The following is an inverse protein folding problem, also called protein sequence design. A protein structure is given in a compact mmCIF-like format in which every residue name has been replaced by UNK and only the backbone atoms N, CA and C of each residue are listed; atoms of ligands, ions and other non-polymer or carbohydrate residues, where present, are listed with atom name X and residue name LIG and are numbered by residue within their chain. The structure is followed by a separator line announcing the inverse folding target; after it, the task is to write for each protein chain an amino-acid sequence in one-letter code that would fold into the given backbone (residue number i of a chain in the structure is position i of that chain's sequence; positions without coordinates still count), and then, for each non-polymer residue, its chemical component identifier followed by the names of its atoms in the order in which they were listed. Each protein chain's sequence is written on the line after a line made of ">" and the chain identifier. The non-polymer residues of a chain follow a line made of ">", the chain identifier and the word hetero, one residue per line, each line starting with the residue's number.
data_IF_023473092050
#
_entry.id   IF_023473092050
#
_cell.length_a   1.000
_cell.length_b   1.000
_cell.length_c   1.000
_cell.angle_alpha   90.00
_cell.angle_beta   90.00
_cell.angle_gamma   90.00
#
_symmetry.space_group_name_H-M   'P 1'
#
loop_
_entity.id
_entity.type
_entity.pdbx_description
1 polymer ?
#
# COMPACT_ATOMS: atom_id res chain seq x y z
N UNK A 1 -5.33 -13.32 14.50
CA UNK A 1 -3.97 -12.73 14.94
C UNK A 1 -3.64 -11.65 13.84
N UNK A 2 -3.04 -10.50 14.25
CA UNK A 2 -3.33 -9.23 13.23
C UNK A 2 -2.37 -9.55 12.13
N UNK A 3 -1.59 -10.28 12.28
CA UNK A 3 -0.31 -10.07 10.95
C UNK A 3 -0.35 -11.18 10.14
N UNK A 4 -1.80 -12.00 10.45
CA UNK A 4 -1.89 -12.39 8.64
C UNK A 4 -3.09 -12.31 8.57
N UNK A 5 -3.20 -12.83 7.03
CA UNK A 5 -4.52 -12.18 5.87
C UNK A 5 -4.13 -13.11 4.81
N UNK A 6 -5.48 -13.46 4.07
CA UNK A 6 -6.12 -14.07 3.51
C UNK A 6 -6.18 -16.07 3.83
N UNK A 7 -7.25 -15.96 3.11
CA UNK A 7 -7.61 -17.48 3.40
C UNK A 7 -7.32 -18.81 2.30
N UNK A 8 -7.32 -18.23 0.72
CA UNK A 8 -6.89 -19.01 -0.02
C UNK A 8 -5.38 -19.08 -0.43
N UNK A 9 -4.69 -17.58 -0.37
CA UNK A 9 -3.21 -17.44 0.25
C UNK A 9 -2.96 -16.68 1.22
N UNK A 10 -2.20 -17.25 2.28
CA UNK A 10 -2.05 -16.45 3.80
C UNK A 10 -0.24 -15.86 3.88
N UNK A 11 -0.99 -14.33 4.27
CA UNK A 11 0.56 -13.48 4.26
C UNK A 11 0.52 -13.39 6.06
N UNK A 12 1.74 -13.98 5.92
CA UNK A 12 1.92 -13.96 7.58
C UNK A 12 3.42 -12.86 7.63
N UNK A 13 3.37 -11.87 8.01
CA UNK A 13 3.96 -10.62 8.14
C UNK A 13 4.66 -10.38 9.75
N UNK A 14 6.23 -10.42 9.97
CA UNK A 14 6.95 -10.31 11.10
C UNK A 14 7.98 -9.87 11.17
N UNK A 15 8.39 -9.48 12.33
CA UNK A 15 9.65 -8.79 12.51
C UNK A 15 9.21 -7.31 13.07
N UNK A 16 10.26 -6.28 13.36
CA UNK A 16 10.65 -5.19 13.80
C UNK A 16 11.03 -4.02 13.27
N UNK A 17 10.57 -3.37 13.66
CA UNK A 17 11.37 -1.63 12.35
C UNK A 17 13.20 -2.03 12.74
N UNK A 18 13.54 -2.08 14.07
CA UNK A 18 14.64 -1.99 14.60
C UNK A 18 15.10 -3.32 15.15
N UNK A 19 14.30 -4.85 14.89
CA UNK A 19 14.85 -5.48 15.32
C UNK A 19 16.00 -6.26 14.53
N UNK A 20 16.49 -7.81 14.26
CA UNK A 20 17.40 -8.43 13.25
C UNK A 20 16.84 -8.39 12.04
N UNK A 21 15.55 -8.08 11.65
CA UNK A 21 15.00 -8.74 10.66
C UNK A 21 13.49 -8.46 10.08
N UNK A 22 12.91 -8.22 9.60
CA UNK A 22 11.56 -8.47 9.01
C UNK A 22 11.45 -9.29 8.21
N UNK A 23 10.33 -9.53 7.95
CA UNK A 23 9.82 -11.09 6.92
C UNK A 23 8.43 -11.47 6.73
N UNK A 24 8.30 -12.40 5.97
CA UNK A 24 6.82 -12.57 5.13
C UNK A 24 7.13 -14.33 4.90
N UNK A 25 5.91 -14.77 5.38
CA UNK A 25 5.87 -16.22 4.89
C UNK A 25 4.82 -15.97 4.20
N UNK A 26 4.29 -16.96 2.84
CA UNK A 26 3.45 -16.54 1.85
C UNK A 26 3.14 -18.26 1.53
N UNK A 27 1.95 -18.60 2.40
CA UNK A 27 1.36 -20.00 2.40
C UNK A 27 0.14 -19.91 1.06
N UNK A 28 0.19 -21.28 0.73
CA UNK A 28 -0.85 -21.56 -0.72
C UNK A 28 -0.46 -20.77 -2.11
N UNK A 29 0.65 -20.48 -2.11
CA UNK A 29 1.13 -20.63 -3.52
C UNK A 29 0.69 -21.74 -4.39
N UNK A 30 -0.13 -21.44 -5.65
CA UNK A 30 0.35 -22.94 -6.78
C UNK A 30 1.87 -22.98 -6.95
N UNK A 31 1.96 -24.62 -7.13
CA UNK A 31 3.52 -25.20 -7.41
C UNK A 31 3.53 -24.93 -9.18
N UNK A 32 4.92 -24.90 -9.33
CA UNK A 32 5.31 -24.92 -10.41
C UNK A 32 5.09 -23.16 -11.46
N UNK A 33 5.08 -22.26 -10.78
CA UNK A 33 4.98 -20.60 -10.95
C UNK A 33 6.37 -20.09 -11.17
N UNK A 34 6.93 -20.03 -12.44
CA UNK A 34 7.80 -19.22 -12.27
C UNK A 34 7.94 -17.90 -11.98
N UNK A 35 8.82 -17.45 -11.69
CA UNK A 35 9.32 -15.91 -10.49
C UNK A 35 10.49 -15.69 -10.81
N UNK A 36 9.85 -14.65 -11.49
CA UNK A 36 11.07 -13.50 -11.81
C UNK A 36 11.80 -12.85 -11.13
N UNK A 37 12.91 -12.73 -10.45
CA UNK A 37 13.34 -12.53 -8.97
C UNK A 37 13.81 -11.08 -9.43
N UNK A 38 14.17 -10.76 -10.61
CA UNK A 38 14.48 -9.58 -10.82
C UNK A 38 13.38 -8.35 -11.02
N UNK A 39 11.88 -9.10 -11.44
CA UNK A 39 10.48 -8.29 -11.28
C UNK A 39 10.62 -7.80 -9.69
N UNK A 40 10.99 -8.73 -9.17
CA UNK A 40 10.82 -8.80 -7.66
C UNK A 40 11.39 -7.50 -7.07
N UNK A 41 12.69 -7.39 -7.31
CA UNK A 41 13.65 -6.35 -6.98
C UNK A 41 13.36 -5.09 -7.59
N UNK A 42 12.90 -4.86 -8.58
CA UNK A 42 12.41 -3.92 -8.78
C UNK A 42 11.37 -3.34 -8.15
N UNK A 43 10.02 -4.28 -8.20
CA UNK A 43 9.00 -3.64 -6.98
C UNK A 43 9.07 -3.01 -5.85
N UNK A 44 10.59 -3.80 -5.10
CA UNK A 44 11.09 -3.30 -3.95
C UNK A 44 11.88 -2.31 -3.26
N UNK A 45 12.82 -1.99 -5.37
CA UNK A 45 13.26 -0.78 -5.08
C UNK A 45 11.85 0.75 -5.36
N UNK A 46 11.36 0.28 -5.83
CA UNK A 46 10.06 1.29 -6.20
C UNK A 46 9.87 1.90 -4.60
N UNK A 47 9.40 0.97 -4.15
CA UNK A 47 9.20 1.28 -2.28
C UNK A 47 10.12 1.53 -1.84
N UNK A 48 11.59 0.98 -1.41
CA UNK A 48 12.77 1.26 -1.03
C UNK A 48 12.79 2.69 -0.89
N UNK A 49 13.36 3.29 0.80
CA UNK A 49 13.92 4.70 0.46
C UNK A 49 15.37 5.05 -0.17
N UNK A 50 14.98 6.58 -0.44
CA UNK A 50 16.44 6.29 -0.80
C UNK A 50 16.47 6.88 -2.32
N UNK A 51 17.03 7.80 -3.28
CA UNK A 51 17.53 7.53 -4.66
C UNK A 51 16.36 8.88 -4.76
N UNK A 52 14.93 9.50 -4.24
CA UNK A 52 14.19 10.58 -4.31
C UNK A 52 14.67 11.71 -3.41
N UNK A 53 14.58 12.69 -4.37
CA UNK A 53 14.56 14.18 -3.08
C UNK A 53 13.46 14.14 -2.52
N UNK A 54 11.99 13.87 -2.61
CA UNK A 54 10.99 14.21 -1.14
C UNK A 54 11.08 12.88 -0.79
N UNK A 55 12.00 11.57 -0.46
CA UNK A 55 12.19 10.62 0.17
C UNK A 55 13.46 11.29 1.65
N UNK A 56 13.24 10.18 2.49
CA UNK A 56 13.86 10.12 3.44
C UNK A 56 15.69 9.92 3.31
N UNK A 57 16.48 10.32 3.29
CA UNK A 57 18.05 10.21 2.84
C UNK A 57 18.46 8.87 3.43
N UNK A 58 17.21 7.70 4.10
CA UNK A 58 17.63 6.37 4.54
C UNK A 58 17.80 5.70 3.22
N UNK A 59 18.99 4.81 3.16
CA UNK A 59 18.92 3.64 2.27
C UNK A 59 19.59 2.56 3.01
N UNK A 60 18.17 1.56 2.22
CA UNK A 60 17.89 0.30 2.66
C UNK A 60 17.61 -0.62 1.24
N UNK A 61 19.06 -1.38 1.14
CA UNK A 61 18.81 -2.05 0.29
C UNK A 61 17.12 -2.97 -0.44
N UNK A 62 16.62 -3.29 0.77
CA UNK A 62 15.16 -3.59 1.13
C UNK A 62 15.17 -5.37 0.01
N UNK A 63 16.78 -5.90 0.15
CA UNK A 63 16.98 -7.06 -0.55
C UNK A 63 16.11 -8.47 0.15
N UNK A 64 15.50 -9.08 -0.20
CA UNK A 64 14.67 -10.43 0.33
C UNK A 64 15.78 -11.45 0.15
N UNK A 65 15.87 -12.30 1.20
CA UNK A 65 16.78 -13.50 1.20
C UNK A 65 15.47 -14.85 1.04
N UNK A 66 15.74 -15.48 0.15
CA UNK A 66 14.38 -16.55 0.07
C UNK A 66 15.28 -17.40 0.73
N UNK A 67 14.54 -18.14 1.97
CA UNK A 67 14.83 -19.54 2.88
C UNK A 67 13.70 -21.01 2.23
N UNK A 68 12.91 -20.40 1.86
CA UNK A 68 11.84 -21.90 1.07
C UNK A 68 10.84 -21.24 0.24
N UNK A 69 10.24 -22.62 -0.42
CA UNK A 69 9.10 -22.30 -1.34
C UNK A 69 9.88 -21.84 -3.10
N UNK A 70 10.58 -21.42 -2.82
CA UNK A 70 11.23 -22.00 -4.45
C UNK A 70 12.60 -22.50 -4.87
N UNK A 71 12.35 -23.23 -5.79
CA UNK A 71 13.85 -23.84 -6.18
C UNK A 71 13.95 -23.66 -7.62
N UNK A 72 14.67 -22.82 -7.99
CA UNK A 72 15.52 -22.57 -9.29
C UNK A 72 14.39 -21.68 -10.07
N UNK A 73 14.19 -20.46 -9.38
CA UNK A 73 13.06 -19.87 -9.43
C UNK A 73 11.92 -19.95 -9.62
N UNK A 74 11.41 -21.37 -9.45
CA UNK A 74 9.83 -21.87 -9.22
C UNK A 74 9.33 -21.71 -7.97
N UNK A 75 8.05 -22.10 -8.01
CA UNK A 75 7.58 -22.13 -6.46
C UNK A 75 7.28 -23.50 -6.23
N UNK A 76 7.42 -24.22 -5.51
CA UNK A 76 7.50 -25.71 -5.20
C UNK A 76 6.24 -25.92 -4.23
N UNK A 77 5.17 -25.02 -4.03
CA UNK A 77 3.85 -25.39 -3.24
C UNK A 77 4.15 -25.42 -2.06
N UNK A 78 5.72 -25.22 -1.19
CA UNK A 78 6.06 -25.42 -0.03
C UNK A 78 5.53 -23.73 0.54
N UNK A 79 5.67 -23.72 1.55
CA UNK A 79 5.06 -22.24 2.34
C UNK A 79 6.74 -21.08 1.61
N UNK A 80 6.47 -20.28 0.65
CA UNK A 80 7.86 -18.96 0.42
C UNK A 80 7.88 -18.70 1.76
N UNK A 81 8.92 -18.42 2.17
CA UNK A 81 9.60 -17.65 3.05
C UNK A 81 10.80 -17.05 2.82
N UNK A 82 10.67 -15.45 2.88
CA UNK A 82 11.76 -15.07 3.00
C UNK A 82 11.67 -13.70 4.21
N UNK A 83 13.00 -13.28 4.36
CA UNK A 83 13.78 -12.34 5.12
C UNK A 83 14.25 -11.49 4.48
N UNK A 84 14.52 -10.05 5.32
CA UNK A 84 15.40 -8.83 4.62
C UNK A 84 15.63 -8.12 6.12
N UNK A 85 17.06 -7.76 6.39
CA UNK A 85 17.64 -7.75 7.10
C UNK A 85 17.39 -6.59 7.58
N UNK A 86 17.36 -5.85 8.51
CA UNK A 86 17.59 -4.77 8.56
C UNK A 86 19.36 -4.07 9.01
N UNK A 87 19.93 -3.36 8.17
CA UNK A 87 20.93 -2.99 8.17
C UNK A 87 21.60 -1.71 8.49
N UNK A 88 20.57 -0.77 8.80
CA UNK A 88 20.75 1.18 8.72
C UNK A 88 19.83 1.22 10.18
N UNK A 89 20.28 0.52 11.32
CA UNK A 89 19.09 0.95 12.65
C UNK A 89 20.24 2.29 13.37
N UNK A 90 19.28 3.08 14.01
CA UNK A 90 19.85 4.11 14.81
C UNK A 90 19.29 4.15 15.93
N UNK A 91 19.24 2.80 16.70
CA UNK A 91 18.21 3.10 18.15
C UNK A 91 18.23 4.23 19.20
N UNK A 92 19.42 4.87 18.64
CA UNK A 92 19.65 6.22 20.27
C UNK A 92 18.93 7.50 19.68
N UNK A 93 18.46 7.52 18.64
CA UNK A 93 17.24 8.09 18.20
C UNK A 93 15.86 8.52 18.60
N UNK A 94 15.51 7.21 19.71
CA UNK A 94 14.23 6.67 19.77
C UNK A 94 13.99 6.90 21.85
N UNK A 95 15.18 7.76 22.24
CA UNK A 95 15.10 7.46 23.87
C UNK A 95 14.34 8.55 24.38
N UNK A 96 13.57 9.66 23.31
CA UNK A 96 12.58 10.69 23.93
C UNK A 96 11.19 9.72 23.58
N UNK A 97 11.09 9.19 22.45
CA UNK A 97 9.60 8.89 22.72
C UNK A 97 8.89 7.34 23.49
N UNK A 98 9.99 6.88 24.52
CA UNK A 98 9.79 5.87 25.03
C UNK A 98 8.43 6.07 25.94
N UNK A 99 8.60 7.24 26.17
CA UNK A 99 7.56 7.30 27.46
C UNK A 99 6.82 9.18 26.87
N UNK A 100 6.72 9.49 25.84
CA UNK A 100 6.22 10.53 25.14
C UNK A 100 5.61 9.87 24.03
N UNK A 101 4.22 9.28 23.44
CA UNK A 101 3.89 8.39 22.65
C UNK A 101 3.57 9.86 21.31
N UNK A 102 4.55 9.96 20.53
CA UNK A 102 4.02 10.77 19.37
C UNK A 102 2.16 10.91 18.85
N UNK A 103 1.93 12.03 18.68
CA UNK A 103 0.63 12.44 18.26
C UNK A 103 0.26 11.48 17.01
N UNK A 104 -1.01 11.00 16.89
CA UNK A 104 -1.20 10.68 15.35
C UNK A 104 -0.12 9.42 15.62
N UNK A 105 0.21 8.48 16.14
CA UNK A 105 1.03 7.46 16.32
C UNK A 105 0.69 6.38 16.86
N UNK A 106 0.91 5.26 16.65
CA UNK A 106 0.69 4.00 17.27
C UNK A 106 0.92 3.81 18.71
N UNK A 107 2.13 4.69 18.87
CA UNK A 107 2.80 4.15 20.08
C UNK A 107 2.72 4.42 21.56
N UNK A 108 1.02 5.15 21.57
CA UNK A 108 0.21 4.87 22.94
C UNK A 108 -1.02 3.64 22.99
N UNK A 109 -1.40 3.46 21.87
CA UNK A 109 -2.52 2.33 21.61
C UNK A 109 -1.31 1.29 21.50
N UNK A 110 -0.34 0.83 21.53
CA UNK A 110 0.78 -0.47 21.01
C UNK A 110 1.19 -0.22 22.54
N UNK A 111 1.38 0.86 23.46
CA UNK A 111 1.75 0.20 25.13
C UNK A 111 0.35 0.01 25.55
N UNK A 112 -1.12 0.33 25.35
CA UNK A 112 -1.82 0.02 26.19
C UNK A 112 -1.74 -1.48 25.70
N UNK A 113 -2.03 -1.77 24.29
CA UNK A 113 -2.19 -3.78 23.70
C UNK A 113 -1.34 -4.29 24.38
N UNK A 114 0.35 -3.88 24.52
CA UNK A 114 1.26 -5.17 24.78
C UNK A 114 1.82 -4.80 25.93
N UNK A 115 0.79 -3.46 26.99
CA UNK A 115 1.24 -3.70 28.47
C UNK A 115 2.57 -2.89 28.56
N UNK A 116 3.06 -1.87 27.80
CA UNK A 116 4.46 -1.68 27.57
C UNK A 116 5.58 -2.61 27.25
N UNK A 117 5.06 -3.77 26.87
CA UNK A 117 6.24 -4.54 26.13
C UNK A 117 6.77 -4.30 24.75
N UNK A 118 6.10 -3.45 24.09
CA UNK A 118 6.65 -3.40 22.53
C UNK A 118 7.78 -3.10 22.47
N UNK A 119 7.90 -2.88 21.12
CA UNK A 119 9.18 -2.13 20.65
C UNK A 119 9.19 -0.83 20.52
N UNK A 120 9.38 -0.10 20.88
CA UNK A 120 9.36 1.23 20.36
C UNK A 120 9.63 1.99 19.06
N UNK A 121 11.08 1.78 19.21
CA UNK A 121 12.58 1.74 18.35
C UNK A 121 11.65 1.48 16.56
N UNK A 122 11.87 3.10 16.43
CA UNK A 122 11.25 3.02 14.96
C UNK A 122 9.74 3.09 14.40
N UNK A 123 9.19 2.06 15.46
CA UNK A 123 7.46 2.43 15.53
C UNK A 123 7.38 0.86 15.53
N UNK A 124 8.41 -0.52 15.58
CA UNK A 124 8.52 -1.89 15.89
C UNK A 124 7.53 -2.44 14.78
N UNK A 125 6.68 -2.95 15.53
CA UNK A 125 6.08 -3.94 14.63
C UNK A 125 5.33 -2.87 13.63
N UNK A 126 4.50 -1.48 14.02
CA UNK A 126 3.32 -0.74 13.15
C UNK A 126 4.43 0.06 12.21
N UNK A 127 5.91 -0.09 12.20
CA UNK A 127 6.24 0.58 11.19
C UNK A 127 5.71 0.36 10.06
N UNK A 128 5.95 1.45 8.52
CA UNK A 128 6.07 1.56 7.27
C UNK A 128 6.74 0.83 7.17
N UNK A 129 8.40 0.09 7.77
CA UNK A 129 9.15 -0.93 7.63
C UNK A 129 8.93 -1.69 7.20
N UNK A 130 7.52 -2.42 7.86
CA UNK A 130 6.88 -3.70 7.49
C UNK A 130 6.08 -4.08 6.16
N UNK A 131 6.21 -2.76 5.53
CA UNK A 131 5.66 -2.55 4.03
C UNK A 131 6.11 -3.38 3.01
N UNK A 132 7.75 -3.51 3.48
CA UNK A 132 8.71 -4.71 2.38
C UNK A 132 8.00 -5.81 2.21
N UNK A 133 7.66 -6.28 3.38
CA UNK A 133 7.28 -7.67 3.53
C UNK A 133 5.91 -7.65 2.41
N UNK A 134 4.80 -6.98 2.71
CA UNK A 134 3.52 -6.91 1.47
C UNK A 134 4.18 -6.79 -0.13
N UNK A 135 5.24 -5.27 0.06
CA UNK A 135 5.48 -5.38 -1.45
C UNK A 135 6.52 -7.00 -2.15
N UNK A 136 7.39 -7.68 -1.35
CA UNK A 136 7.84 -8.85 -1.84
C UNK A 136 6.28 -9.68 -2.24
N UNK A 137 5.93 -9.70 -1.22
CA UNK A 137 4.46 -10.69 -1.48
C UNK A 137 3.60 -10.33 -2.82
N UNK A 138 2.98 -9.27 -2.89
CA UNK A 138 2.70 -8.66 -3.70
C UNK A 138 3.15 -8.77 -5.25
N UNK A 139 4.64 -8.03 -5.18
CA UNK A 139 5.30 -8.68 -6.90
C UNK A 139 5.04 -10.21 -6.73
N UNK A 140 5.50 -11.19 -6.25
CA UNK A 140 5.27 -12.81 -6.83
C UNK A 140 4.26 -13.11 -7.36
N UNK A 141 3.14 -12.44 -6.10
CA UNK A 141 1.59 -12.49 -6.40
C UNK A 141 0.94 -11.78 -8.48
N UNK A 142 1.81 -10.63 -8.62
CA UNK A 142 0.98 -10.14 -9.18
C UNK A 142 1.70 -10.63 -11.03
N UNK A 143 3.04 -11.53 -10.44
CA UNK A 143 3.70 -12.54 -11.61
C UNK A 143 2.08 -13.92 -11.92
N UNK A 144 1.88 -13.97 -10.92
CA UNK A 144 0.89 -15.00 -11.53
C UNK A 144 -0.95 -14.89 -11.78
N UNK A 145 -0.67 -13.18 -11.17
CA UNK A 145 -2.29 -13.14 -11.87
C UNK A 145 -1.90 -12.42 -12.91
N UNK A 146 -0.72 -11.60 -13.78
CA UNK A 146 -0.36 -11.30 -14.83
C UNK A 146 -0.65 -12.87 -16.01
N UNK A 147 -0.21 -13.69 -15.92
CA UNK A 147 -0.53 -15.02 -16.20
C UNK A 147 -1.85 -15.32 -16.62
N UNK A 148 -2.56 -15.14 -15.51
CA UNK A 148 -4.07 -15.21 -15.78
C UNK A 148 -4.91 -13.77 -16.53
N UNK A 149 -3.82 -12.86 -16.83
CA UNK A 149 -4.44 -11.81 -17.71
C UNK A 149 -5.27 -10.42 -16.87
N UNK A 150 -4.58 -10.76 -15.36
CA UNK A 150 -4.70 -9.78 -14.66
C UNK A 150 -4.08 -8.85 -14.54
N UNK A 151 -4.02 -7.48 -14.54
CA UNK A 151 -3.12 -6.50 -14.65
C UNK A 151 -3.55 -5.67 -13.42
N UNK A 152 -2.74 -5.00 -12.71
CA UNK A 152 -2.54 -3.93 -11.65
C UNK A 152 -1.22 -2.82 -11.48
N UNK A 153 -2.31 -1.85 -11.81
CA UNK A 153 -1.03 -0.09 -11.47
C UNK A 153 -2.16 0.51 -10.58
N UNK A 154 -1.16 0.93 -10.13
CA UNK A 154 -1.36 2.76 -9.35
C UNK A 154 -0.24 4.00 -9.79
N UNK A 155 -0.54 4.71 -8.97
CA UNK A 155 -0.22 5.86 -9.34
C UNK A 155 -0.77 7.19 -8.21
N UNK A 156 0.16 8.21 -8.45
CA UNK A 156 0.15 9.40 -6.99
C UNK A 156 -1.10 10.24 -7.48
N UNK A 157 -2.46 9.93 -7.14
CA UNK A 157 -3.34 10.61 -7.40
C UNK A 157 -3.23 12.27 -6.59
N UNK A 158 -3.10 12.37 -5.56
CA UNK A 158 -2.58 13.81 -4.88
C UNK A 158 -1.63 13.49 -3.77
N UNK A 159 -0.95 14.58 -3.85
CA UNK A 159 -0.18 15.03 -2.76
C UNK A 159 -0.69 16.12 -2.09
N UNK A 160 -1.21 16.51 -0.90
CA UNK A 160 -1.97 17.59 -0.53
C UNK A 160 -2.87 17.85 -1.04
N UNK A 161 -3.55 18.98 -1.65
CA UNK A 161 -4.25 19.56 -2.12
C UNK A 161 -3.89 19.59 -3.71
N UNK A 162 -2.90 19.03 -4.03
CA UNK A 162 -2.31 19.13 -5.89
C UNK A 162 -2.68 17.90 -6.29
N UNK A 163 -3.13 17.69 -7.87
CA UNK A 163 -3.95 16.58 -8.13
C UNK A 163 -2.95 16.60 -9.55
N UNK A 164 -2.74 14.95 -9.57
CA UNK A 164 -2.35 13.89 -11.11
C UNK A 164 -4.27 13.79 -11.77
N UNK A 165 -3.78 13.65 -12.93
CA UNK A 165 -5.15 13.09 -13.65
C UNK A 165 -5.12 11.60 -13.04
N UNK A 166 -7.01 11.40 -12.91
CA UNK A 166 -7.35 10.04 -12.81
C UNK A 166 -6.96 9.42 -13.82
N UNK A 167 -7.37 8.07 -13.25
CA UNK A 167 -7.29 6.94 -14.53
C UNK A 167 -8.31 7.09 -15.08
N UNK A 168 -8.38 6.96 -16.25
CA UNK A 168 -9.76 6.01 -17.41
C UNK A 168 -10.52 5.22 -16.93
N UNK A 169 -12.07 5.09 -16.06
CA UNK A 169 -12.35 4.89 -15.48
C UNK A 169 -12.42 3.76 -16.29
N UNK A 170 -12.69 3.54 -17.40
CA UNK A 170 -13.43 1.95 -18.34
C UNK A 170 -11.92 1.30 -18.56
N UNK A 171 -10.87 1.76 -18.46
CA UNK A 171 -9.31 0.77 -18.38
C UNK A 171 -8.36 2.07 -18.73
N UNK A 172 -7.03 1.71 -18.83
CA UNK A 172 -6.08 1.91 -19.15
C UNK A 172 -5.24 1.07 -20.27
N UNK A 173 -3.98 1.73 -21.20
CA UNK A 173 -3.32 1.21 -22.12
C UNK A 173 -2.38 0.38 -20.90
N UNK A 174 -1.45 -0.59 -21.52
CA UNK A 174 -0.85 -1.69 -21.32
C UNK A 174 0.84 -0.69 -21.25
N UNK A 175 0.65 0.38 -21.78
CA UNK A 175 2.20 1.26 -22.29
C UNK A 175 2.15 1.57 -20.92
N UNK A 176 0.59 2.39 -20.60
CA UNK A 176 0.48 3.15 -19.00
C UNK A 176 1.23 2.29 -17.90
N UNK A 177 0.22 1.19 -17.72
CA UNK A 177 0.91 0.15 -16.94
C UNK A 177 1.55 -0.56 -16.71
N UNK A 178 2.99 -0.41 -17.55
CA UNK A 178 4.12 -1.00 -17.39
C UNK A 178 4.71 0.51 -17.56
N UNK A 179 4.90 1.30 -17.26
CA UNK A 179 5.47 2.79 -17.49
C UNK A 179 5.27 2.92 -16.05
N UNK A 180 4.12 3.40 -15.52
CA UNK A 180 3.86 3.06 -13.88
C UNK A 180 4.15 2.17 -12.58
N UNK A 181 4.41 0.68 -13.53
CA UNK A 181 4.96 0.00 -12.83
C UNK A 181 6.44 -0.42 -12.48
N UNK A 182 7.11 0.75 -13.42
CA UNK A 182 8.74 0.97 -13.52
C UNK A 182 8.81 2.29 -12.75
N UNK A 183 8.20 3.03 -12.37
CA UNK A 183 8.55 4.74 -12.16
C UNK A 183 8.22 4.64 -10.38
N UNK A 184 9.41 5.31 -10.21
CA UNK A 184 8.93 5.41 -8.41
C UNK A 184 8.02 6.38 -7.90
N UNK A 185 8.30 7.29 -8.63
CA UNK A 185 7.01 8.53 -8.24
C UNK A 185 6.09 8.51 -9.71
N UNK A 186 5.02 7.41 -9.53
CA UNK A 186 4.43 6.83 -10.88
C UNK A 186 3.23 8.06 -11.16
N UNK A 187 2.69 8.53 -12.24
CA UNK A 187 1.97 9.31 -12.27
C UNK A 187 1.28 9.26 -13.55
N UNK A 188 -0.02 9.43 -13.74
CA UNK A 188 -0.60 9.35 -14.90
C UNK A 188 -0.44 10.25 -15.87
N UNK A 189 0.22 11.68 -15.40
CA UNK A 189 0.29 13.07 -16.78
C UNK A 189 1.80 13.47 -16.10
N UNK A 190 2.91 12.88 -16.49
CA UNK A 190 4.09 13.38 -15.60
C UNK A 190 4.57 14.68 -16.21
N UNK A 191 3.63 15.73 -16.44
CA UNK A 191 3.57 17.41 -16.47
C UNK A 191 3.62 18.04 -14.84
N UNK A 192 3.04 16.83 -14.43
CA UNK A 192 2.15 17.19 -13.22
C UNK A 192 3.61 17.06 -12.04
N UNK A 193 4.44 16.08 -12.50
CA UNK A 193 5.72 16.08 -11.31
C UNK A 193 5.75 17.67 -10.55
N UNK A 194 6.04 18.39 -11.43
CA UNK A 194 6.87 19.14 -10.97
C UNK A 194 6.21 20.37 -9.18
N UNK A 195 4.78 20.40 -9.68
CA UNK A 195 3.63 20.95 -8.78
C UNK A 195 3.67 19.98 -7.26
N UNK A 196 3.37 18.69 -7.69
CA UNK A 196 3.64 17.96 -6.81
C UNK A 196 4.29 17.68 -5.93
N UNK A 197 5.96 17.87 -6.45
CA UNK A 197 7.11 17.48 -5.54
C UNK A 197 6.81 19.00 -5.23
N UNK A 198 6.54 20.23 -5.51
CA UNK A 198 7.05 21.48 -5.22
C UNK A 198 6.06 21.22 -3.53
N UNK A 199 5.15 20.63 -3.43
CA UNK A 199 4.08 20.33 -2.40
C UNK A 199 4.77 19.93 -0.99
N UNK A 200 5.53 18.79 -1.03
CA UNK A 200 6.29 17.83 -0.79
C UNK A 200 7.44 18.71 -0.24
N UNK A 201 7.84 19.50 -0.94
CA UNK A 201 9.40 21.01 -0.16
C UNK A 201 8.84 21.58 0.42
N UNK A 202 7.74 22.05 0.18
CA UNK A 202 6.94 22.98 0.99
C UNK A 202 7.03 22.82 2.40
N UNK A 203 6.34 21.77 2.31
CA UNK A 203 6.05 20.62 4.28
C UNK A 203 7.22 20.64 4.90
N UNK A 204 8.17 20.37 3.76
CA UNK A 204 9.37 20.00 4.56
C UNK A 204 10.25 21.02 4.75
N UNK A 205 10.17 22.05 3.94
CA UNK A 205 10.95 23.25 4.56
C UNK A 205 10.72 23.71 6.17
N UNK A 206 8.98 23.44 6.69
CA UNK A 206 8.69 23.75 7.61
C UNK A 206 8.91 22.81 8.63
N UNK A 207 10.01 21.73 8.50
CA UNK A 207 9.81 20.52 9.50
C UNK A 207 8.59 20.13 9.69
N UNK A 208 7.41 19.62 8.87
CA UNK A 208 6.09 18.70 8.57
C UNK A 208 6.40 18.07 7.41
N UNK A 209 5.00 17.23 7.28
CA UNK A 209 4.30 15.99 6.99
C UNK A 209 3.58 16.44 5.08
N UNK A 210 3.23 15.67 4.98
CA UNK A 210 1.63 16.05 4.07
C UNK A 210 1.33 14.62 3.27
N UNK A 211 -0.01 14.49 3.65
CA UNK A 211 -0.65 12.86 2.96
C UNK A 211 -0.97 13.26 1.54
N UNK A 212 -1.93 12.22 0.99
CA UNK A 212 -2.44 12.57 -0.50
C UNK A 212 -3.20 11.14 -0.48
N UNK A 213 -3.11 10.54 -1.64
CA UNK A 213 -4.43 9.79 -2.24
C UNK A 213 -3.50 9.05 -3.28
N UNK A 214 -3.65 7.56 -3.38
CA UNK A 214 -2.99 6.91 -4.15
C UNK A 214 -3.97 6.22 -4.66
N UNK A 215 -4.28 6.08 -6.12
CA UNK A 215 -5.33 5.41 -7.15
C UNK A 215 -4.85 4.33 -7.22
N UNK A 216 -5.47 3.31 -8.08
CA UNK A 216 -5.65 2.10 -8.35
C UNK A 216 -6.37 1.29 -8.66
N UNK A 217 -5.96 0.44 -9.94
CA UNK A 217 -6.88 -0.09 -11.18
C UNK A 217 -6.42 -1.64 -10.99
N UNK A 218 -7.27 -2.12 -11.46
CA UNK A 218 -6.93 -3.67 -11.30
C UNK A 218 -8.20 -4.11 -12.80
N UNK A 219 -7.17 -4.47 -14.18
CA UNK A 219 -7.87 -4.69 -14.89
C UNK A 219 -7.86 -6.20 -15.76
N UNK A 220 -8.50 -7.26 -16.04
CA UNK A 220 -8.70 -8.02 -16.72
C UNK A 220 -9.41 -9.43 -15.57
N UNK A 221 -9.98 -8.94 -14.30
CA UNK A 221 -10.94 -9.77 -13.37
C UNK A 221 -11.43 -10.52 -14.26
N UNK A 222 -12.03 -11.35 -14.38
CA UNK A 222 -13.39 -11.96 -14.84
C UNK A 222 -14.92 -11.80 -14.36
N UNK A 223 -16.07 -11.42 -14.88
CA UNK A 223 -17.07 -10.75 -14.36
C UNK A 223 -17.57 -12.21 -13.41
N UNK A 224 -18.34 -12.02 -12.49
CA UNK A 224 -18.91 -13.21 -11.52
C UNK A 224 -18.19 -13.30 -10.57
N UNK A 225 -16.72 -12.72 -10.00
CA UNK A 225 -16.23 -12.94 -8.86
C UNK A 225 -16.17 -12.26 -7.67
N UNK A 226 -16.40 -12.93 -6.44
CA UNK A 226 -16.43 -12.46 -4.93
C UNK A 226 -18.17 -13.04 -4.99
N UNK A 227 -18.62 -12.52 -3.79
CA UNK A 227 -19.53 -12.65 -2.83
C UNK A 227 -20.61 -11.37 -2.30
N UNK A 228 -21.75 -11.74 -2.12
CA UNK A 228 -22.70 -10.87 -1.77
C UNK A 228 -22.50 -10.53 -0.23
N UNK A 229 -22.80 -9.24 0.48
CA UNK A 229 -22.54 -8.95 1.56
C UNK A 229 -20.88 -8.70 1.72
N UNK A 230 -20.66 -9.87 3.13
CA UNK A 230 -19.44 -9.28 3.59
C UNK A 230 -18.17 -10.04 2.89
N UNK A 231 -18.04 -11.02 1.95
CA UNK A 231 -17.23 -11.78 1.03
C UNK A 231 -17.00 -10.66 0.00
N UNK A 232 -17.71 -9.41 0.08
CA UNK A 232 -17.63 -9.15 -1.51
C UNK A 232 -16.62 -8.08 -1.67
N UNK A 233 -15.98 -7.91 -3.20
CA UNK A 233 -14.73 -7.17 -3.57
C UNK A 233 -14.36 -6.34 -2.90
N UNK A 234 -14.98 -5.06 -2.17
CA UNK A 234 -14.83 -3.93 -2.01
C UNK A 234 -14.61 -4.57 -0.24
N UNK A 235 -15.00 -5.43 0.38
CA UNK A 235 -14.98 -5.72 1.65
C UNK A 235 -13.79 -6.44 1.42
N UNK A 236 -12.72 -7.27 0.65
CA UNK A 236 -11.61 -8.05 0.58
C UNK A 236 -10.44 -6.88 0.45
N UNK A 237 -10.74 -6.36 -0.63
CA UNK A 237 -9.55 -5.40 -1.15
C UNK A 237 -9.25 -4.13 0.19
N UNK A 238 -10.67 -3.67 0.68
CA UNK A 238 -10.58 -2.78 1.76
C UNK A 238 -9.83 -3.36 3.41
N UNK A 239 -10.57 -4.80 3.36
CA UNK A 239 -9.56 -5.30 4.92
C UNK A 239 -8.27 -5.76 4.47
N UNK A 240 -7.54 -5.38 3.47
CA UNK A 240 -6.33 -5.52 2.99
C UNK A 240 -5.48 -4.47 3.33
N UNK A 241 -6.09 -3.67 2.52
CA UNK A 241 -5.77 -1.90 2.02
C UNK A 241 -5.67 -1.48 3.49
N UNK A 242 -6.50 -1.41 4.54
CA UNK A 242 -6.34 -0.91 5.64
C UNK A 242 -5.33 -1.67 6.34
N UNK A 243 -4.76 -2.45 6.79
CA UNK A 243 -3.62 -3.28 6.80
C UNK A 243 -2.45 -2.64 6.43
N UNK A 244 -2.54 -1.56 5.48
CA UNK A 244 -1.43 -0.50 5.30
C UNK A 244 -1.11 0.32 6.01
N UNK A 245 -0.03 0.40 6.91
CA UNK A 245 0.14 1.52 7.97
C UNK A 245 -0.25 3.13 7.24
N UNK A 246 -1.14 4.09 8.02
CA UNK A 246 -1.36 5.27 7.46
C UNK A 246 -2.54 5.30 6.78
N UNK A 247 -3.50 4.12 6.09
CA UNK A 247 -4.09 4.26 5.28
C UNK A 247 -5.60 5.10 6.08
N UNK A 248 -6.31 5.57 5.86
CA UNK A 248 -7.77 6.52 6.59
C UNK A 248 -9.09 6.31 5.89
N UNK A 249 -8.51 6.23 4.69
CA UNK A 249 -9.68 6.26 3.82
C UNK A 249 -9.54 5.05 2.81
N UNK A 250 -10.55 4.59 2.21
CA UNK A 250 -10.88 4.11 0.83
C UNK A 250 -12.07 4.14 -0.31
N UNK A 251 -12.15 4.32 -0.96
CA UNK A 251 -13.16 4.40 -1.88
C UNK A 251 -13.09 3.99 -3.09
N UNK A 252 -14.20 3.17 -4.05
CA UNK A 252 -14.26 2.68 -5.16
C UNK A 252 -15.24 3.58 -6.02
N UNK A 253 -14.60 3.61 -7.53
CA UNK A 253 -15.33 4.11 -8.52
C UNK A 253 -15.57 5.61 -8.04
N UNK A 254 -16.90 6.29 -8.28
CA UNK A 254 -17.29 7.24 -8.32
C UNK A 254 -17.21 7.90 -6.52
N UNK A 255 -16.90 6.38 -5.68
CA UNK A 255 -17.04 6.66 -3.99
C UNK A 255 -17.86 7.99 -3.70
N UNK A 256 -17.17 9.14 -2.61
CA UNK A 256 -18.15 9.91 -2.06
C UNK A 256 -18.65 10.79 -3.00
N UNK A 257 -18.13 11.47 -4.11
CA UNK A 257 -18.88 11.70 -5.02
C UNK A 257 -20.29 11.59 -5.11
N UNK A 258 -20.03 10.43 -5.46
CA UNK A 258 -21.40 9.88 -6.07
C UNK A 258 -22.60 9.94 -4.99
N UNK A 259 -22.00 10.48 -4.11
CA UNK A 259 -23.45 10.65 -2.78
C UNK A 259 -24.63 11.93 -3.64
N UNK A 260 -23.42 12.82 -4.13
CA UNK A 260 -23.82 14.04 -4.70
C UNK A 260 -24.79 14.00 -5.96
N UNK A 261 -24.62 12.87 -6.31
CA UNK A 261 -25.31 12.61 -7.97
C UNK A 261 -26.82 11.65 -7.84
N UNK A 262 -27.06 11.74 -9.08
CA UNK A 262 -28.58 11.11 -8.78
C UNK A 262 -28.29 9.99 -9.30
N UNK A 263 -29.41 9.17 -9.67
CA UNK A 263 -29.39 7.38 -10.00
C UNK A 263 -29.02 7.80 -11.57
N UNK A 264 -29.34 8.46 -12.26
CA UNK A 264 -29.45 8.45 -13.66
C UNK A 264 -28.44 9.40 -14.24
N UNK A 265 -27.77 9.94 -13.29
CA UNK A 265 -26.04 9.90 -13.74
C UNK A 265 -25.16 9.40 -13.00
N UNK A 266 -25.60 8.79 -12.06
CA UNK A 266 -24.44 7.62 -11.55
C UNK A 266 -24.60 6.54 -11.86
N UNK A 267 -25.32 5.92 -12.26
CA UNK A 267 -25.88 4.47 -13.13
C UNK A 267 -25.10 4.49 -14.36
N UNK A 268 -24.36 3.14 -14.45
CA UNK A 268 -23.59 2.98 -15.40
C UNK A 268 -24.48 1.98 -16.58
N UNK A 269 -24.36 2.45 -17.57
CA UNK A 269 -25.32 1.68 -18.84
C UNK A 269 -24.92 1.01 -19.67
N UNK A 270 -25.42 -0.44 -19.34
CA UNK A 270 -24.66 -1.56 -20.31
C UNK A 270 -24.96 -1.57 -21.57
N UNK A 271 -23.67 -2.26 -21.97
CA UNK A 271 -23.88 -2.50 -23.71
C UNK A 271 -23.03 -4.03 -23.85
N UNK A 272 -23.19 -4.20 -24.93
CA UNK A 272 -22.68 -5.23 -25.68
C UNK A 272 -21.17 -5.15 -26.02
N UNK A 273 -19.85 -5.12 -25.91
CA UNK A 273 -18.82 -4.98 -26.96
C UNK A 273 -18.71 -5.97 -28.00
N UNK A 274 -17.89 -5.87 -29.06
CA UNK A 274 -17.91 -6.41 -30.41
C UNK A 274 -17.43 -7.97 -29.77
N UNK A 275 -17.33 -8.36 -28.91
CA UNK A 275 -16.74 -9.48 -28.52
C UNK A 275 -18.08 -10.49 -27.95
N UNK A 276 -19.19 -9.52 -27.77
CA UNK A 276 -20.63 -10.08 -27.10
C UNK A 276 -20.21 -9.94 -25.36
N UNK A 277 -19.64 -9.09 -25.12
CA UNK A 277 -19.39 -9.28 -23.72
C UNK A 277 -19.97 -8.42 -22.82
N UNK A 278 -20.50 -7.98 -21.27
CA UNK A 278 -21.43 -7.10 -20.98
C UNK A 278 -20.25 -6.34 -20.92
N UNK A 279 -20.67 -4.98 -21.18
CA UNK A 279 -19.71 -3.77 -20.29
C UNK A 279 -20.90 -2.37 -19.98
N UNK A 280 -19.87 -1.62 -19.66
CA UNK A 280 -20.47 -0.43 -18.83
C UNK A 280 -19.64 0.86 -19.57
N UNK A 281 -20.86 2.09 -19.94
CA UNK A 281 -20.46 2.93 -20.93
C UNK A 281 -19.56 3.90 -20.11
N UNK A 282 -20.36 3.68 -18.25
CA UNK A 282 -18.83 4.65 -17.40
C UNK A 282 -18.63 3.36 -16.49
N UNK A 283 -17.83 3.50 -15.23
CA UNK A 283 -17.53 2.54 -14.17
C UNK A 283 -17.22 3.11 -13.00
N UNK A 284 -18.65 4.13 -12.67
CA UNK A 284 -19.33 4.52 -11.21
C UNK A 284 -19.26 3.75 -9.93
N UNK A 285 -19.67 2.74 -10.71
CA UNK A 285 -19.32 1.64 -9.33
C UNK A 285 -18.04 0.81 -9.51
N UNK A 286 -17.42 1.29 -10.11
CA UNK A 286 -15.81 1.04 -9.73
C UNK A 286 -15.25 -0.65 -9.85
N UNK A 287 -16.11 -1.17 -10.68
CA UNK A 287 -16.41 -3.00 -11.16
C UNK A 287 -16.44 -3.82 -10.56
N UNK A 288 -17.36 -3.28 -9.43
CA UNK A 288 -17.89 -4.48 -8.84
C UNK A 288 -19.72 -3.95 -8.64
N UNK A 289 -20.71 -4.87 -8.31
CA UNK A 289 -21.67 -4.59 -7.98
C UNK A 289 -22.47 -5.67 -7.31
N UNK A 290 -22.85 -5.12 -6.02
CA UNK A 290 -23.20 -6.30 -4.80
C UNK A 290 -22.52 -6.86 -4.98
N UNK A 291 -20.99 -6.45 -4.48
CA UNK A 291 -20.21 -7.37 -3.99
C UNK A 291 -19.44 -8.35 -5.04
N UNK A 292 -19.73 -8.02 -5.86
CA UNK A 292 -19.47 -9.37 -7.42
C UNK A 292 -18.69 -8.62 -8.65
N UNK A 293 -17.70 -8.94 -8.93
CA UNK A 293 -17.09 -8.02 -10.08
C UNK A 293 -17.98 -7.96 -11.20
N UNK A 294 -17.92 -6.95 -12.07
CA UNK A 294 -18.83 -6.51 -13.07
C UNK A 294 -17.92 -6.60 -14.54
N UNK A 295 -16.61 -7.48 -14.60
CA UNK A 295 -16.15 -7.62 -15.31
C UNK A 295 -15.37 -6.25 -16.33
N UNK A 296 -16.07 -5.13 -15.56
CA UNK A 296 -15.08 -3.48 -15.42
C UNK A 296 -14.02 -3.87 -14.72
N UNK A 297 -13.09 -2.70 -14.69
CA UNK A 297 -11.73 -2.74 -13.87
C UNK A 297 -12.78 -2.09 -12.47
N UNK A 298 -11.46 -2.70 -11.80
CA UNK A 298 -11.76 -2.77 -10.43
C UNK A 298 -10.94 -1.00 -10.31
N UNK A 299 -11.43 -0.04 -9.91
CA UNK A 299 -11.45 1.08 -9.57
C UNK A 299 -11.29 1.51 -8.11
N UNK A 300 -10.18 2.09 -7.48
CA UNK A 300 -10.24 2.40 -5.66
C UNK A 300 -9.20 3.48 -5.62
N UNK A 301 -9.79 4.13 -4.46
CA UNK A 301 -8.10 5.33 -4.37
C UNK A 301 -8.41 4.81 -2.62
N UNK A 302 -7.20 5.43 -2.15
CA UNK A 302 -7.08 4.86 -0.95
C UNK A 302 -6.21 6.29 0.05
N UNK A 303 -6.34 6.58 1.03
CA UNK A 303 -6.38 8.09 1.24
C UNK A 303 -5.41 7.49 2.64
N UNK A 304 -4.16 8.25 2.57
CA UNK A 304 -2.97 8.38 3.21
C UNK A 304 -2.68 9.65 4.28
N UNK A 305 -2.64 9.15 5.56
CA UNK A 305 -2.82 10.74 6.56
C UNK A 305 -0.92 10.86 6.27
N UNK A 306 -0.68 12.06 7.35
CA UNK A 306 0.34 12.71 7.03
C UNK A 306 1.24 12.10 7.89
N UNK A 307 2.35 11.57 7.90
CA UNK A 307 3.30 10.82 8.65
C UNK A 307 3.21 11.74 10.03
N UNK A 308 3.25 11.04 10.74
CA UNK A 308 2.93 11.94 12.27
C UNK A 308 4.26 11.78 13.02
N UNK A 309 5.39 11.80 12.65
CA UNK A 309 6.88 12.34 12.99
C UNK A 309 7.62 13.07 11.97
N UNK A 310 7.32 14.27 12.81
CA UNK A 310 7.56 15.61 12.27
C UNK A 310 8.37 16.46 13.14
N UNK A 311 9.22 16.96 12.97
CA UNK A 311 10.17 18.23 13.83
C UNK A 311 9.47 19.54 14.33
N UNK A 312 8.25 19.64 13.79
CA UNK A 312 7.77 20.59 14.87
C UNK A 312 7.26 20.22 16.12
N UNK A 313 7.58 21.07 17.35
CA UNK A 313 6.67 20.55 18.50
C UNK A 313 5.70 20.50 18.70
N UNK A 314 4.93 19.34 19.47
CA UNK A 314 3.94 18.69 19.50
C UNK A 314 3.15 18.47 21.19
N UNK A 315 2.06 18.78 21.34
CA UNK A 315 1.74 18.93 22.84
C UNK A 315 1.31 17.23 22.99
N UNK A 316 2.05 16.49 23.46
CA UNK A 316 1.60 15.05 24.16
C UNK A 316 2.15 14.73 25.71
N UNK A 317 1.89 13.37 26.42
CA UNK A 317 1.92 13.49 27.69
C UNK A 317 2.90 12.55 27.88
N UNK A 318 3.59 12.45 29.22
CA UNK A 318 4.22 11.60 29.90
C UNK A 318 3.44 10.21 30.47
N UNK A 319 4.09 9.48 29.93
CA UNK A 319 2.85 7.99 30.47
C UNK A 319 3.43 7.81 31.80
N UNK A 320 4.50 7.79 32.10
CA UNK A 320 4.89 7.13 33.66
C UNK A 320 4.87 8.37 34.56
N UNK A 321 5.12 9.86 34.33
CA UNK A 321 4.73 10.71 35.49
C UNK A 321 2.93 11.30 34.86
N UNK A 322 2.54 10.96 33.84
CA UNK A 322 1.17 11.17 33.96
C UNK A 322 0.97 12.85 33.74
N UNK A 323 1.15 13.29 33.18
CA UNK A 323 1.54 14.98 33.07
C UNK A 323 1.46 14.88 31.59
N UNK A 324 1.42 16.33 31.01
CA UNK A 324 1.59 17.03 30.06
C UNK A 324 2.63 17.52 29.71
N UNK A 325 3.39 17.02 28.03
CA UNK A 325 4.72 17.76 28.12
C UNK A 325 4.69 17.65 26.35
N UNK A 326 5.69 17.93 26.05
CA UNK A 326 5.95 18.59 24.22
C UNK A 326 6.63 17.68 23.94
N UNK A 327 6.59 17.41 22.57
CA UNK A 327 7.77 16.47 21.83
C UNK A 327 7.59 17.15 20.59
N UNK A 328 9.30 17.15 20.13
CA UNK A 328 9.94 17.14 18.55
C UNK A 328 10.73 16.18 18.56
N UNK A 329 10.06 15.53 16.89
CA UNK A 329 10.41 14.29 16.98
C UNK A 329 11.96 14.55 15.75
N UNK A 330 13.14 13.93 16.56
CA UNK A 330 14.32 14.04 15.76
C UNK A 330 14.62 12.77 14.63
N UNK A 331 15.34 13.01 13.86
CA UNK A 331 15.79 12.06 13.02
C UNK A 331 14.81 12.52 11.38
N UNK A 332 15.60 10.98 10.61
CA UNK A 332 15.23 11.50 9.21
C UNK A 332 13.91 10.73 8.77
N UNK A 333 12.82 11.82 8.60
CA UNK A 333 11.31 11.03 8.52
C UNK A 333 10.85 11.67 7.02
N UNK A 334 10.19 10.68 6.83
CA UNK A 334 9.29 10.86 5.27
C UNK A 334 8.35 12.44 5.51
N UNK A 335 8.91 13.31 4.54
CA UNK A 335 7.82 14.75 4.71
C UNK A 335 6.91 13.97 3.80
N UNK A 336 6.66 12.97 2.89
CA UNK A 336 5.14 12.45 2.34
C UNK A 336 5.94 11.43 1.86
N UNK A 337 4.61 10.01 2.41
CA UNK A 337 4.70 8.86 2.18
C UNK A 337 4.00 8.13 1.09
N UNK A 338 3.21 8.75 0.24
CA UNK A 338 2.47 8.56 -0.51
C UNK A 338 3.19 8.09 -1.67
N UNK A 339 4.51 8.84 -2.14
CA UNK A 339 5.42 8.19 -3.02
C UNK A 339 5.55 6.57 -3.47
N UNK A 340 5.83 6.28 -1.66
CA UNK A 340 6.20 4.48 -1.30
C UNK A 340 5.02 4.26 -1.41
N UNK A 341 3.90 4.72 -1.16
CA UNK A 341 2.60 3.95 -0.68
C UNK A 341 1.93 3.21 -1.88
N UNK A 342 2.15 3.86 -3.53
CA UNK A 342 2.17 3.14 -4.87
C UNK A 342 1.72 1.64 -4.71
N UNK A 343 3.36 1.19 -4.80
CA UNK A 343 3.91 -0.11 -4.59
C UNK A 343 3.43 -1.11 -3.45
N UNK A 344 3.30 -0.70 -2.64
CA UNK A 344 2.46 -1.07 -1.34
C UNK A 344 0.80 -1.03 -1.59
N UNK A 345 0.32 -0.41 -1.79
CA UNK A 345 -1.15 -0.39 -2.60
C UNK A 345 -1.52 -1.24 -3.58
N UNK A 346 -0.56 -1.33 -4.47
CA UNK A 346 -0.21 -2.63 -5.62
C UNK A 346 -0.50 -3.90 -4.98
N UNK A 347 0.41 -3.85 -4.32
CA UNK A 347 1.26 -5.21 -3.40
C UNK A 347 -0.22 -5.44 -2.99
N UNK A 348 -1.08 -4.80 -1.92
CA UNK A 348 -2.45 -4.74 -1.09
C UNK A 348 -3.32 -5.26 -1.99
N UNK A 349 -3.64 -4.45 -3.29
CA UNK A 349 -4.65 -5.14 -4.07
C UNK A 349 -4.37 -7.29 -4.87
N UNK A 350 -3.02 -6.94 -5.22
CA UNK A 350 -2.95 -8.62 -5.25
C UNK A 350 -3.26 -9.49 -4.75
N UNK A 351 -2.93 -9.12 -2.99
CA UNK A 351 -3.17 -10.24 -2.36
C UNK A 351 -4.43 -9.80 -1.94
N UNK A 352 -5.51 -9.30 -2.09
CA UNK A 352 -6.76 -9.25 -2.26
C UNK A 352 -7.20 -10.13 -3.34
N UNK A 353 -6.50 -9.60 -4.70
CA UNK A 353 -7.20 -9.98 -5.89
C UNK A 353 -7.10 -11.75 -6.01
N UNK A 354 -5.53 -12.20 -5.52
CA UNK A 354 -5.30 -13.66 -5.53
C UNK A 354 -6.45 -14.64 -4.34
N UNK A 355 -7.22 -13.47 -3.29
CA UNK A 355 -7.68 -14.69 -2.02
C UNK A 355 -9.05 -14.65 -2.67
N UNK A 356 -9.78 -13.82 -3.76
CA UNK A 356 -11.12 -13.86 -4.42
C UNK A 356 -10.97 -14.98 -5.71
N UNK A 357 -10.24 -14.89 -6.33
CA UNK A 357 -9.51 -16.32 -7.66
C UNK A 357 -9.68 -17.77 -6.48
#
# INVERSE_FOLDING_TARGET
>A
MGSVIGNKVKISVFGESHGTAIGVVIDGLPSGEKIDMDEVYRQMARRAPGNDKTATPRKEADKPEILSGLLDGVTTGAPLAAVIYNTNTRSGDYGNIMNSPRPGHSDYTAYLRYNGCNDVRGGGHFSGRLTANLVFAGAVIRQILKRQGIDIAAHIYSIGNTYDDPFEPTGISQELIERLNGEKFALVNPDNESELRAEVDAVRAKGDSVGGIVECIVQGMPAGVGEPMFGGVENVIAGVVFGVPAVKGIEFGSGFAGSHSTGSSNNDEFYYDENGNVRTRTNNHGGALGGITSGMPILFRAAMKPTPSISLEQNTVDLNNKTDTTLSVKGRHDPCIVTRAVSVIEAAAAIAVINML
#
